data_IF_182286921961
#
_entry.id   IF_182286921961
#
_cell.length_a   1.000
_cell.length_b   1.000
_cell.length_c   1.000
_cell.angle_alpha   90.00
_cell.angle_beta   90.00
_cell.angle_gamma   90.00
#
_symmetry.space_group_name_H-M   'P 1'
#
loop_
_entity.id
_entity.type
_entity.pdbx_description
1 polymer ?
#
# COMPACT_ATOMS: atom_id res chain seq x y z
N UNK A 1 -19.44 2.22 9.63
CA UNK A 1 -18.78 3.46 8.61
C UNK A 1 -18.02 3.60 8.48
N UNK A 2 -17.39 4.67 9.85
CA UNK A 2 -16.41 5.09 10.74
C UNK A 2 -15.11 3.81 10.90
N UNK A 3 -15.29 3.05 11.74
CA UNK A 3 -14.67 1.77 11.81
C UNK A 3 -13.78 1.30 10.53
N UNK A 4 -14.58 1.37 9.14
CA UNK A 4 -14.16 0.81 8.13
C UNK A 4 -13.43 1.56 7.35
N UNK A 5 -13.54 3.20 7.52
CA UNK A 5 -13.00 4.21 7.08
C UNK A 5 -11.17 4.54 8.06
N UNK A 6 -11.03 3.77 9.27
CA UNK A 6 -10.16 3.87 10.22
C UNK A 6 -9.92 2.77 9.88
N UNK A 7 -9.83 1.37 9.55
CA UNK A 7 -9.11 0.56 9.18
C UNK A 7 -9.01 0.72 7.44
N UNK A 8 -9.67 1.22 7.04
CA UNK A 8 -8.85 1.72 5.77
C UNK A 8 -7.89 2.30 5.96
N UNK A 9 -7.71 3.35 6.26
CA UNK A 9 -6.96 4.44 6.58
C UNK A 9 -5.73 3.94 7.44
N UNK A 10 -5.43 2.89 7.71
CA UNK A 10 -4.07 2.04 8.88
C UNK A 10 -3.68 1.19 7.91
N UNK A 11 -4.26 0.86 6.55
CA UNK A 11 -4.27 -0.36 5.95
C UNK A 11 -3.19 0.68 5.05
N UNK A 12 -3.79 2.04 4.07
CA UNK A 12 -3.05 2.34 3.59
C UNK A 12 -2.25 3.09 4.08
N UNK A 13 -1.40 3.19 5.16
CA UNK A 13 -0.74 3.95 6.01
C UNK A 13 0.41 2.98 5.93
N UNK A 14 0.51 1.69 6.29
CA UNK A 14 1.21 0.11 6.24
C UNK A 14 1.38 0.47 4.79
N UNK A 15 0.61 0.10 3.78
CA UNK A 15 1.30 0.39 2.32
C UNK A 15 2.18 1.07 1.98
N UNK A 16 1.73 2.66 2.21
CA UNK A 16 2.69 3.56 2.17
C UNK A 16 4.35 3.66 2.72
N UNK A 17 4.21 2.95 4.25
CA UNK A 17 5.38 2.46 4.54
C UNK A 17 6.60 1.82 3.81
N UNK A 18 5.61 0.81 3.79
CA UNK A 18 6.15 -0.59 2.90
C UNK A 18 6.33 0.23 1.76
N UNK A 19 5.49 1.50 0.61
CA UNK A 19 6.14 1.63 -0.45
C UNK A 19 7.17 2.56 -0.65
N UNK A 20 7.74 3.55 0.83
CA UNK A 20 8.26 3.99 1.13
C UNK A 20 10.35 3.40 1.56
N UNK A 21 9.84 2.21 1.80
CA UNK A 21 11.17 1.03 2.23
C UNK A 21 11.77 0.43 0.71
N UNK A 22 10.50 0.18 -0.35
CA UNK A 22 10.77 -0.22 -1.11
C UNK A 22 11.52 0.50 -2.05
N UNK A 23 11.26 1.87 -2.04
CA UNK A 23 11.54 2.83 -2.80
C UNK A 23 13.31 3.00 -2.58
N UNK A 24 12.97 3.40 -1.14
CA UNK A 24 14.77 3.59 -0.38
C UNK A 24 15.58 2.06 -0.55
N UNK A 25 15.43 1.17 -0.67
CA UNK A 25 16.13 0.02 -1.12
C UNK A 25 16.34 0.08 -2.81
N UNK A 26 15.44 0.34 -3.39
CA UNK A 26 15.13 0.28 -5.33
C UNK A 26 16.35 1.69 -5.42
N UNK A 27 16.38 2.75 -4.66
CA UNK A 27 17.76 3.51 -4.71
C UNK A 27 18.84 3.44 -4.66
N UNK A 28 19.01 2.23 -3.40
CA UNK A 28 20.18 1.89 -2.76
C UNK A 28 20.46 0.86 -3.74
N UNK A 29 20.17 0.04 -4.38
CA UNK A 29 20.24 -0.61 -5.37
C UNK A 29 20.93 0.40 -6.68
N UNK A 30 19.94 1.04 -7.06
CA UNK A 30 20.98 1.91 -8.00
C UNK A 30 22.34 2.16 -7.93
N UNK A 31 22.97 2.58 -6.82
CA UNK A 31 24.48 3.13 -6.30
C UNK A 31 24.93 2.25 -6.05
N UNK A 32 24.70 1.04 -5.33
CA UNK A 32 25.33 -0.43 -5.10
C UNK A 32 25.65 -1.52 -6.29
N UNK A 33 24.96 -1.53 -7.17
CA UNK A 33 24.99 -2.35 -8.44
C UNK A 33 26.10 -1.77 -9.01
N UNK A 34 26.91 -1.11 -9.31
CA UNK A 34 27.60 -0.69 -10.05
C UNK A 34 29.10 -1.38 -9.48
N UNK A 35 29.57 -1.46 -8.02
CA UNK A 35 30.21 -2.09 -7.26
C UNK A 35 30.45 -3.36 -7.32
N UNK A 36 29.38 -4.33 -7.88
CA UNK A 36 29.89 -5.28 -8.40
C UNK A 36 30.17 -6.98 -6.79
N UNK A 37 29.41 -5.94 -5.69
CA UNK A 37 29.26 -6.92 -4.68
C UNK A 37 28.09 -7.99 -4.89
N UNK A 38 28.24 -8.94 -5.07
CA UNK A 38 27.03 -10.27 -5.30
C UNK A 38 26.28 -10.31 -3.75
N UNK A 39 26.70 -10.16 -2.92
CA UNK A 39 25.86 -10.83 -1.66
C UNK A 39 25.25 -9.74 -1.11
N UNK A 40 25.32 -8.53 -1.54
CA UNK A 40 24.74 -7.63 -1.56
C UNK A 40 23.33 -7.50 -1.95
N UNK A 41 23.39 -7.87 -3.25
CA UNK A 41 22.55 -8.18 -4.48
C UNK A 41 21.53 -8.97 -3.90
N UNK A 42 21.65 -9.94 -3.44
CA UNK A 42 20.95 -11.59 -2.60
C UNK A 42 19.91 -10.73 -1.43
N UNK A 43 20.94 -10.33 -0.50
CA UNK A 43 20.29 -9.78 0.52
C UNK A 43 19.11 -8.66 -0.02
N UNK A 44 19.60 -8.19 -0.94
CA UNK A 44 18.30 -6.83 -1.34
C UNK A 44 16.78 -7.20 -2.19
N UNK A 45 17.23 -8.66 -2.82
CA UNK A 45 16.70 -9.63 -3.33
C UNK A 45 15.52 -10.15 -2.55
N UNK A 46 15.90 -10.65 -1.26
CA UNK A 46 15.30 -11.22 -0.37
C UNK A 46 14.76 -10.37 0.53
N UNK A 47 14.61 -9.09 0.35
CA UNK A 47 14.55 -7.68 0.74
C UNK A 47 12.93 -7.05 0.25
N UNK A 48 13.45 -7.54 -0.79
CA UNK A 48 11.95 -6.44 -2.05
C UNK A 48 10.84 -7.59 -2.21
N UNK A 49 11.45 -9.16 -2.10
CA UNK A 49 10.46 -10.03 -2.25
C UNK A 49 9.41 -10.44 -0.68
N UNK A 50 9.95 -10.05 0.27
CA UNK A 50 9.31 -10.12 1.73
C UNK A 50 8.39 -8.60 1.59
N UNK A 51 9.30 -7.40 1.31
CA UNK A 51 7.88 -6.44 1.41
C UNK A 51 6.74 -6.75 0.26
N UNK A 52 7.04 -7.17 -1.02
CA UNK A 52 6.37 -7.06 -1.79
C UNK A 52 5.17 -8.16 -1.73
N UNK A 53 5.21 -9.07 -1.02
CA UNK A 53 4.51 -10.09 -0.47
C UNK A 53 3.84 -9.17 1.08
N UNK A 54 3.68 -8.78 1.83
CA UNK A 54 3.50 -7.57 2.87
C UNK A 54 2.55 -6.79 2.07
N UNK A 55 3.25 -6.06 0.97
CA UNK A 55 2.62 -5.14 -0.14
C UNK A 55 1.18 -6.03 -0.38
N UNK A 56 1.02 -7.09 -0.32
CA UNK A 56 -0.05 -8.58 -1.47
C UNK A 56 -1.02 -8.53 -0.22
N UNK A 57 -0.46 -8.93 0.76
CA UNK A 57 -1.37 -9.56 1.90
C UNK A 57 -2.17 -7.89 2.64
N UNK A 58 -1.67 -6.92 2.75
CA UNK A 58 -2.12 -5.47 3.01
C UNK A 58 -2.75 -5.32 1.52
N UNK A 59 -2.63 -5.53 0.11
CA UNK A 59 -3.82 -5.03 -0.63
C UNK A 59 -4.71 -5.98 -0.74
N UNK A 60 -4.78 -7.58 -0.31
CA UNK A 60 -5.86 -8.46 0.13
C UNK A 60 -6.94 -8.46 1.13
N UNK A 61 -6.17 -7.45 1.93
CA UNK A 61 -7.12 -7.05 3.67
C UNK A 61 -7.81 -5.56 2.99
N UNK A 62 -7.67 -5.11 2.02
CA UNK A 62 -8.39 -3.61 1.85
C UNK A 62 -9.62 -3.83 0.74
N UNK A 63 -9.04 -5.23 0.10
CA UNK A 63 -10.43 -5.09 -1.18
C UNK A 63 -11.52 -5.75 -0.75
N UNK A 64 -12.05 -6.28 0.48
CA UNK A 64 -13.28 -6.84 1.42
C UNK A 64 -13.69 -5.02 2.15
N UNK A 65 -12.81 -4.42 2.43
CA UNK A 65 -13.09 -2.91 3.21
C UNK A 65 -13.68 -1.95 2.00
N UNK A 66 -13.15 -2.17 0.86
CA UNK A 66 -13.41 -1.16 -0.03
C UNK A 66 -15.00 -1.77 -0.97
N UNK A 67 -15.23 -3.15 -0.25
CA UNK A 67 -16.74 -3.63 -0.89
C UNK A 67 -17.80 -3.57 0.22
N UNK A 68 -17.34 -3.50 1.23
CA UNK A 68 -18.20 -3.16 2.68
C UNK A 68 -18.43 -1.58 2.30
N UNK A 69 -17.57 -1.08 2.17
CA UNK A 69 -17.54 0.82 2.09
C UNK A 69 -18.74 1.20 0.66
N UNK A 70 -18.76 0.58 -0.35
CA UNK A 70 -19.24 0.24 -1.59
C UNK A 70 -20.97 0.29 -1.43
N UNK A 71 -21.28 -0.86 -0.71
CA UNK A 71 -22.13 -1.19 -0.25
C UNK A 71 -22.99 -0.32 0.86
N UNK A 72 -22.06 0.59 1.70
CA UNK A 72 -22.62 1.12 2.51
C UNK A 72 -23.22 2.74 2.13
N UNK A 73 -22.51 2.67 1.12
CA UNK A 73 -22.39 4.27 -0.15
C UNK A 73 -23.65 3.62 -0.91
N UNK A 74 -24.13 2.36 -1.08
CA UNK A 74 -25.05 2.46 -2.49
C UNK A 74 -24.08 2.59 -3.71
N UNK A 75 -23.07 2.08 -4.04
CA UNK A 75 -22.26 2.46 -5.37
C UNK A 75 -21.32 1.37 -5.88
N UNK A 76 -22.03 1.05 -6.74
CA UNK A 76 -20.80 -0.11 -7.47
C UNK A 76 -19.38 0.16 -7.06
N UNK A 77 -19.19 -1.08 -6.65
CA UNK A 77 -17.36 -1.20 -6.09
C UNK A 77 -16.50 -0.80 -7.21
N UNK A 78 -16.45 -0.93 -8.84
CA UNK A 78 -15.50 -0.46 -9.17
C UNK A 78 -15.72 1.29 -9.46
N UNK A 79 -16.79 1.75 -9.23
CA UNK A 79 -17.10 3.20 -8.81
C UNK A 79 -16.71 3.91 -7.53
N UNK A 80 -16.44 3.40 -6.70
CA UNK A 80 -15.43 3.24 -5.49
C UNK A 80 -14.17 3.42 -5.50
N UNK A 81 -13.66 5.00 -5.44
CA UNK A 81 -11.85 4.98 -5.64
C UNK A 81 -11.47 5.68 -4.60
N UNK A 82 -10.65 5.47 -3.86
CA UNK A 82 -9.78 6.26 -2.98
C UNK A 82 -10.22 7.82 -3.22
N UNK A 83 -10.34 8.43 -4.16
CA UNK A 83 -9.99 9.91 -4.69
C UNK A 83 -11.29 10.58 -4.31
N UNK A 84 -12.75 9.26 -4.48
CA UNK A 84 -14.02 9.48 -4.42
C UNK A 84 -14.09 9.10 -2.66
N UNK A 85 -14.07 8.40 -1.96
CA UNK A 85 -14.09 8.58 -0.74
C UNK A 85 -13.45 9.80 -0.18
N UNK A 86 -11.99 9.70 -0.60
CA UNK A 86 -11.38 11.10 -0.15
C UNK A 86 -13.01 12.77 -0.34
N UNK A 87 -13.57 12.49 -1.09
CA UNK A 87 -14.25 14.04 -1.35
C UNK A 87 -15.98 13.38 -0.90
N UNK A 88 -15.77 12.34 -0.13
CA UNK A 88 -17.29 12.22 0.34
C UNK A 88 -16.87 12.73 2.09
N UNK A 89 -16.11 13.14 2.56
CA UNK A 89 -15.25 13.89 3.91
C UNK A 89 -15.16 15.26 3.43
N UNK A 90 -16.55 15.88 4.37
CA UNK A 90 -16.37 17.18 3.84
C UNK A 90 -14.93 17.71 5.05
N UNK A 91 -14.04 18.69 4.31
CA UNK A 91 -12.65 19.32 4.98
C UNK A 91 -13.32 20.31 5.71
N UNK A 92 -12.73 20.35 7.14
CA UNK A 92 -11.70 20.82 7.28
C UNK A 92 -11.20 20.07 8.20
N UNK A 93 -9.48 19.06 8.24
CA UNK A 93 -8.84 18.82 9.01
C UNK A 93 -7.40 19.66 9.07
#
# INVERSE_FOLDING_TARGET
>A
MQDLLERLSEILSQQLVLYNKLLLILSDQRYALPTGNTEDIHEVLTQQETLTLELKALEEARLPIMEKLSQHLQKPPEQLTLMKLAKLVEEPF
#
